data_IF_771871992267
#
_entry.id   IF_771871992267
#
_cell.length_a   1.000
_cell.length_b   1.000
_cell.length_c   1.000
_cell.angle_alpha   90.00
_cell.angle_beta   90.00
_cell.angle_gamma   90.00
#
_symmetry.space_group_name_H-M   'P 1'
#
loop_
_entity.id
_entity.type
_entity.pdbx_description
1 polymer ?
#
# COMPACT_ATOMS: atom_id res chain seq x y z
N UNK A 1 -16.74 8.35 8.58
CA UNK A 1 -16.68 8.90 7.23
C UNK A 1 -17.43 10.29 7.60
N UNK A 2 -18.44 10.61 8.19
CA UNK A 2 -18.59 12.21 8.46
C UNK A 2 -17.27 12.51 8.91
N UNK A 3 -17.25 12.58 10.74
CA UNK A 3 -16.25 12.85 11.08
C UNK A 3 -14.84 12.81 10.24
N UNK A 4 -14.28 12.04 9.32
CA UNK A 4 -13.17 12.15 8.18
C UNK A 4 -13.23 13.33 7.02
N UNK A 5 -14.52 13.35 6.69
CA UNK A 5 -14.83 15.05 6.44
C UNK A 5 -14.90 15.88 6.65
N UNK A 6 -15.28 16.27 7.97
CA UNK A 6 -14.77 17.39 8.50
C UNK A 6 -13.40 17.54 9.49
N UNK A 7 -12.70 16.86 9.29
CA UNK A 7 -11.16 16.89 9.39
C UNK A 7 -10.39 17.39 8.47
N UNK A 8 -11.16 16.56 6.89
CA UNK A 8 -10.50 17.37 5.65
C UNK A 8 -10.30 18.84 5.66
N UNK A 9 -12.30 18.83 6.14
CA UNK A 9 -12.51 20.32 5.56
C UNK A 9 -11.86 21.66 6.84
N UNK A 10 -11.42 20.97 7.73
CA UNK A 10 -10.44 21.52 8.63
C UNK A 10 -8.90 21.55 8.32
N UNK A 11 -8.52 21.02 6.77
CA UNK A 11 -7.32 21.00 6.46
C UNK A 11 -6.09 20.21 7.46
N UNK A 12 -6.67 19.25 8.69
CA UNK A 12 -6.19 18.40 9.60
C UNK A 12 -4.99 17.94 8.62
N UNK A 13 -3.75 17.61 9.49
CA UNK A 13 -2.54 16.47 8.84
C UNK A 13 -3.15 15.19 8.00
N UNK A 14 -2.77 14.92 7.09
CA UNK A 14 -3.43 13.90 5.76
C UNK A 14 -2.67 12.57 6.95
N UNK A 15 -1.53 13.20 7.90
CA UNK A 15 -1.27 11.76 8.25
C UNK A 15 -2.16 11.12 9.96
N UNK A 16 -2.54 12.80 9.89
CA UNK A 16 -3.41 12.15 11.63
C UNK A 16 -5.26 11.87 10.73
N UNK A 17 -5.64 12.50 9.45
CA UNK A 17 -6.62 11.75 9.26
C UNK A 17 -6.38 10.37 8.52
N UNK A 18 -5.48 9.75 7.54
CA UNK A 18 -5.85 8.39 7.56
C UNK A 18 -5.62 7.54 8.90
N UNK A 19 -4.57 7.68 9.64
CA UNK A 19 -4.45 6.76 10.69
C UNK A 19 -5.60 6.71 11.47
N UNK A 20 -6.09 8.20 12.09
CA UNK A 20 -7.76 7.77 12.30
C UNK A 20 -8.70 7.13 11.70
N UNK A 21 -8.73 7.65 10.25
CA UNK A 21 -9.87 6.85 9.62
C UNK A 21 -9.31 5.10 9.74
N UNK A 22 -8.23 4.46 9.15
CA UNK A 22 -7.37 3.13 9.23
C UNK A 22 -7.66 2.52 10.50
N UNK A 23 -7.73 2.88 11.75
CA UNK A 23 -8.20 2.46 13.09
C UNK A 23 -9.47 2.17 13.54
N UNK A 24 -9.90 3.41 12.72
CA UNK A 24 -11.68 2.89 13.16
C UNK A 24 -12.21 2.04 11.63
N UNK A 25 -11.74 1.89 10.41
CA UNK A 25 -12.10 1.02 9.76
C UNK A 25 -11.81 -0.88 9.96
N UNK A 26 -10.42 -0.67 10.62
CA UNK A 26 -10.21 -1.78 11.38
C UNK A 26 -10.51 -2.80 12.17
N UNK A 27 -10.75 -1.62 13.39
CA UNK A 27 -12.05 -2.08 14.88
C UNK A 27 -13.30 -2.36 14.27
N UNK A 28 -14.21 -1.59 13.18
CA UNK A 28 -15.35 -1.88 12.41
C UNK A 28 -15.09 -2.92 12.03
N UNK A 29 -14.60 -3.62 11.11
CA UNK A 29 -13.79 -4.83 10.40
C UNK A 29 -13.81 -6.36 11.14
N UNK A 30 -13.59 -5.71 12.36
CA UNK A 30 -12.88 -6.80 13.40
C UNK A 30 -14.33 -7.01 14.40
N UNK A 31 -15.27 -6.13 13.90
CA UNK A 31 -16.60 -6.74 14.92
C UNK A 31 -18.09 -7.14 14.02
N UNK A 32 -18.02 -6.39 12.54
CA UNK A 32 -18.96 -6.74 11.90
C UNK A 32 -18.32 -8.20 11.26
N UNK A 33 -19.93 -8.85 10.64
CA UNK A 33 -19.98 -10.16 9.91
C UNK A 33 -18.94 -9.86 8.52
N UNK A 34 -18.68 -10.96 7.79
CA UNK A 34 -17.91 -10.75 6.52
C UNK A 34 -18.68 -9.64 5.29
N UNK A 35 -20.12 -11.00 5.29
CA UNK A 35 -20.94 -10.17 4.64
C UNK A 35 -21.33 -9.25 5.09
N UNK A 36 -21.09 -8.60 6.35
CA UNK A 36 -21.89 -6.68 6.16
C UNK A 36 -20.83 -6.16 5.92
N UNK A 37 -19.32 -6.60 6.10
CA UNK A 37 -18.62 -5.63 5.82
C UNK A 37 -18.48 -5.51 4.05
N UNK A 38 -18.73 -6.75 3.22
CA UNK A 38 -18.91 -6.34 1.92
C UNK A 38 -19.86 -5.48 1.26
N UNK A 39 -21.20 -5.75 2.25
CA UNK A 39 -22.10 -4.92 1.79
C UNK A 39 -21.91 -3.30 2.52
N UNK A 40 -20.77 -2.97 2.74
CA UNK A 40 -20.34 -1.61 3.13
C UNK A 40 -20.07 -1.10 1.81
N UNK A 41 -19.33 -1.50 0.99
CA UNK A 41 -18.41 -1.58 0.14
C UNK A 41 -18.81 -0.14 -0.77
N UNK A 42 -20.38 -0.60 -1.00
CA UNK A 42 -20.66 0.29 -2.00
C UNK A 42 -20.48 1.76 -1.38
N UNK A 43 -20.89 1.44 -0.55
CA UNK A 43 -21.24 3.37 0.57
C UNK A 43 -19.99 3.80 0.30
N UNK A 44 -18.44 3.04 0.99
CA UNK A 44 -17.47 3.41 1.49
C UNK A 44 -17.13 4.58 -0.54
N UNK A 45 -17.28 3.58 -1.92
CA UNK A 45 -16.84 4.17 -2.81
C UNK A 45 -17.77 5.21 -3.40
N UNK A 46 -19.09 5.21 -2.58
CA UNK A 46 -19.56 6.67 -3.11
C UNK A 46 -19.78 7.82 -2.24
N UNK A 47 -18.68 7.77 -1.18
CA UNK A 47 -18.44 8.60 -0.56
C UNK A 47 -17.26 9.66 -1.11
N UNK A 48 -17.85 11.10 -0.63
CA UNK A 48 -17.01 12.05 -1.28
C UNK A 48 -15.19 11.65 -0.98
N UNK A 49 -14.58 11.81 0.43
CA UNK A 49 -13.98 11.41 0.95
C UNK A 49 -12.64 10.05 0.25
N UNK A 50 -13.35 9.56 -0.37
CA UNK A 50 -12.35 8.60 -1.29
C UNK A 50 -12.18 9.05 -2.09
N UNK A 51 -12.58 10.40 -2.64
CA UNK A 51 -11.61 11.22 -3.75
C UNK A 51 -10.43 11.62 -2.98
N UNK A 52 -10.34 12.55 -1.88
CA UNK A 52 -9.39 12.70 -1.02
C UNK A 52 -8.07 11.17 -0.79
N UNK A 53 -8.40 10.56 -0.52
CA UNK A 53 -7.70 9.26 -0.49
C UNK A 53 -7.25 9.00 -1.51
N UNK A 54 -7.65 8.99 -2.56
CA UNK A 54 -7.22 8.81 -4.24
C UNK A 54 -6.07 9.77 -4.49
N UNK A 55 -5.87 10.54 -3.77
CA UNK A 55 -4.45 11.28 -3.75
C UNK A 55 -3.23 10.57 -3.61
N UNK A 56 -3.28 9.71 -2.69
CA UNK A 56 -2.50 8.82 -2.40
C UNK A 56 -2.33 7.61 -3.62
N UNK A 57 -0.92 7.68 -4.28
CA UNK A 57 -0.06 6.74 -5.62
C UNK A 57 -0.69 5.58 -5.15
N UNK A 58 -0.33 5.22 -3.98
CA UNK A 58 -0.23 3.75 -3.44
C UNK A 58 -1.86 3.16 -3.23
N UNK A 59 -2.26 3.95 -2.74
CA UNK A 59 -3.96 3.67 -2.71
C UNK A 59 -4.86 4.11 -3.85
N UNK A 60 -4.17 4.96 -4.65
CA UNK A 60 -5.46 5.09 -6.46
C UNK A 60 -4.56 3.93 -7.26
N UNK A 61 -3.36 3.04 -6.71
CA UNK A 61 -2.99 1.86 -7.74
C UNK A 61 -3.66 0.87 -7.13
N UNK A 62 -4.08 0.67 -6.18
CA UNK A 62 -4.79 -0.43 -5.16
C UNK A 62 -6.41 -0.30 -5.79
N UNK A 63 -6.78 1.19 -5.94
CA UNK A 63 -8.04 1.24 -6.64
C UNK A 63 -8.33 0.96 -7.84
N UNK A 64 -7.16 0.92 -9.20
CA UNK A 64 -7.25 1.40 -9.94
C UNK A 64 -7.06 0.00 -11.11
N UNK A 65 -6.53 -0.92 -10.69
CA UNK A 65 -5.60 -1.91 -10.71
C UNK A 65 -6.73 -2.95 -11.65
N UNK A 66 -6.38 -3.36 -12.34
CA UNK A 66 -6.91 -4.14 -13.10
C UNK A 66 -7.40 -5.58 -12.10
N UNK A 67 -8.57 -6.17 -12.24
CA UNK A 67 -9.21 -7.01 -11.13
C UNK A 67 -9.10 -8.40 -11.84
N UNK A 68 -8.95 -9.34 -11.37
CA UNK A 68 -8.81 -11.00 -11.82
C UNK A 68 -7.17 -11.42 -11.85
N UNK A 69 -6.40 -10.55 -12.27
CA UNK A 69 -4.67 -10.89 -11.82
C UNK A 69 -4.15 -11.07 -10.53
N UNK A 70 -3.57 -12.64 -10.64
CA UNK A 70 -3.11 -12.73 -9.43
C UNK A 70 -1.51 -12.76 -9.43
N UNK A 71 -1.28 -11.92 -7.85
CA UNK A 71 0.15 -10.61 -7.88
C UNK A 71 0.09 -9.54 -8.68
N UNK A 72 0.75 -8.27 -8.05
CA UNK A 72 0.42 -7.22 -8.02
C UNK A 72 1.97 -6.29 -7.71
N UNK A 73 2.67 -6.45 -9.03
CA UNK A 73 4.61 -6.56 -9.25
C UNK A 73 4.31 -4.84 -8.78
N UNK A 74 3.26 -3.81 -9.31
CA UNK A 74 3.12 -2.67 -9.50
C UNK A 74 2.91 -1.76 -7.96
N UNK A 75 1.98 -2.50 -7.30
CA UNK A 75 1.66 -2.42 -6.22
C UNK A 75 2.71 -2.77 -5.33
N UNK A 76 3.82 -3.63 -5.63
CA UNK A 76 4.88 -3.47 -4.92
C UNK A 76 6.01 -2.63 -4.56
N UNK A 77 6.02 -2.24 -5.81
CA UNK A 77 7.19 -1.17 -6.56
C UNK A 77 6.99 0.40 -5.52
N UNK A 78 5.41 0.26 -5.46
CA UNK A 78 5.25 1.47 -4.20
C UNK A 78 5.81 1.06 -2.78
N UNK A 79 5.05 -0.10 -2.33
CA UNK A 79 5.65 -0.67 -0.89
C UNK A 79 6.76 -0.80 -1.06
N UNK A 80 7.59 -0.64 -1.98
CA UNK A 80 9.45 -1.10 -2.00
C UNK A 80 9.52 0.08 -1.90
N UNK A 81 9.11 1.63 -2.22
CA UNK A 81 9.73 2.78 -2.82
C UNK A 81 10.66 2.67 -3.71
N UNK A 82 10.47 1.52 -5.04
CA UNK A 82 11.00 1.49 -6.24
C UNK A 82 11.11 2.53 -7.08
N UNK A 83 12.87 2.99 -7.15
CA UNK A 83 12.80 4.08 -8.32
C UNK A 83 11.65 3.92 -9.23
N UNK A 84 11.45 3.20 -10.02
CA UNK A 84 10.30 2.82 -11.04
C UNK A 84 9.00 4.03 -10.51
N UNK A 85 8.58 3.67 -9.34
CA UNK A 85 7.15 4.77 -9.15
C UNK A 85 7.18 6.17 -8.94
N UNK A 86 8.91 6.24 -8.21
CA UNK A 86 9.63 7.79 -7.85
C UNK A 86 8.93 9.04 -8.70
N UNK A 87 9.07 8.92 -10.00
CA UNK A 87 8.21 9.66 -10.62
C UNK A 87 6.47 10.27 -10.60
N UNK A 88 6.18 8.92 -10.59
CA UNK A 88 4.85 8.97 -9.91
C UNK A 88 4.24 9.52 -9.00
N UNK A 89 5.10 9.53 -7.57
CA UNK A 89 5.01 9.33 -6.37
C UNK A 89 5.28 11.31 -6.40
N UNK A 90 6.48 11.63 -7.13
CA UNK A 90 6.95 13.07 -7.25
C UNK A 90 5.42 13.46 -7.96
N UNK A 91 4.84 12.92 -9.04
CA UNK A 91 3.43 13.98 -9.43
C UNK A 91 2.55 13.80 -8.80
N UNK A 92 2.37 13.20 -7.95
CA UNK A 92 1.00 13.34 -6.97
C UNK A 92 1.24 14.75 -6.10
N UNK A 93 -0.16 14.74 -6.24
CA UNK A 93 -0.20 16.37 -4.99
C UNK A 93 0.29 16.57 -3.74
N UNK A 94 0.44 17.66 -3.34
CA UNK A 94 0.96 17.43 -1.85
C UNK A 94 0.53 16.76 -0.87
N UNK A 95 -1.09 16.79 -1.01
CA UNK A 95 -1.79 16.26 0.13
C UNK A 95 -1.97 14.26 -0.51
N UNK A 96 -1.69 13.80 -1.15
CA UNK A 96 -1.01 12.83 -2.02
C UNK A 96 0.49 12.24 -1.41
N UNK A 97 1.25 13.03 -1.87
CA UNK A 97 2.78 12.76 -0.97
C UNK A 97 2.72 13.09 -0.05
N UNK A 98 2.02 13.57 1.26
CA UNK A 98 1.60 13.56 2.38
C UNK A 98 0.55 12.05 3.22
N UNK A 99 -0.07 12.04 3.18
CA UNK A 99 -0.80 10.54 2.62
C UNK A 99 0.25 9.37 2.48
N UNK A 100 0.72 9.32 1.18
CA UNK A 100 1.77 8.44 0.81
C UNK A 100 3.07 8.09 1.86
N UNK A 101 3.29 9.23 2.57
CA UNK A 101 4.44 9.09 3.17
C UNK A 101 3.94 8.25 4.97
N UNK A 102 2.65 8.49 4.81
CA UNK A 102 1.93 7.70 5.76
C UNK A 102 1.84 5.72 5.52
N UNK A 103 0.94 5.93 4.28
CA UNK A 103 0.60 4.84 4.09
C UNK A 103 1.69 3.91 3.53
N UNK A 104 3.11 3.99 3.11
CA UNK A 104 4.37 3.14 2.43
C UNK A 104 5.17 3.08 3.87
N UNK A 105 4.46 3.27 5.04
CA UNK A 105 5.50 3.10 6.39
C UNK A 105 4.79 2.43 7.24
N UNK A 106 3.45 1.88 7.15
CA UNK A 106 2.47 1.05 7.66
C UNK A 106 3.12 -0.07 7.99
N UNK A 107 2.30 -0.97 9.09
CA UNK A 107 3.59 -2.40 9.45
C UNK A 107 3.15 -3.41 8.69
N UNK A 108 2.25 -3.17 8.11
CA UNK A 108 2.12 -4.24 6.82
C UNK A 108 2.97 -4.30 5.50
N UNK A 109 3.48 -2.63 4.91
CA UNK A 109 4.38 -1.99 4.22
C UNK A 109 5.93 -2.15 4.40
N UNK A 110 6.15 -1.95 5.75
CA UNK A 110 7.71 -2.09 6.59
C UNK A 110 7.62 -3.65 6.62
N UNK A 111 6.66 -4.89 6.60
CA UNK A 111 7.43 -6.23 6.89
C UNK A 111 7.51 -6.47 5.64
N UNK A 112 6.94 -6.09 4.41
CA UNK A 112 7.12 -6.78 3.50
C UNK A 112 8.63 -6.27 3.06
N UNK A 113 9.33 -4.94 2.81
CA UNK A 113 10.63 -4.77 2.76
C UNK A 113 11.55 -5.17 3.71
N UNK A 114 11.15 -5.50 4.77
CA UNK A 114 12.14 -6.23 5.47
C UNK A 114 12.23 -7.46 5.10
N UNK A 115 11.11 -8.83 4.41
CA UNK A 115 11.15 -9.47 4.09
C UNK A 115 11.77 -9.99 3.08
N UNK A 116 11.59 -8.59 1.89
CA UNK A 116 12.99 -8.51 0.60
C UNK A 116 14.22 -8.88 1.52
N UNK A 117 14.63 -7.53 2.29
CA UNK A 117 15.74 -7.37 2.50
C UNK A 117 16.28 -8.74 3.58
N UNK A 118 15.72 -9.27 3.79
CA UNK A 118 15.97 -11.00 4.51
C UNK A 118 16.53 -11.78 3.47
N UNK A 119 15.19 -12.04 2.32
CA UNK A 119 15.66 -13.00 1.37
C UNK A 119 16.76 -12.86 0.37
N UNK A 120 16.84 -11.14 0.35
CA UNK A 120 17.95 -11.01 -0.33
C UNK A 120 19.71 -11.43 0.45
N UNK A 121 19.24 -11.00 1.48
CA UNK A 121 20.95 -11.60 1.98
C UNK A 121 20.91 -12.72 2.40
N UNK A 122 19.76 -13.56 2.26
CA UNK A 122 20.13 -15.45 2.15
C UNK A 122 20.37 -15.93 1.03
N UNK A 123 19.98 -15.12 -0.15
CA UNK A 123 20.52 -15.47 -1.99
C UNK A 123 21.92 -15.33 -1.55
N UNK A 124 22.06 -13.70 -1.30
CA UNK A 124 23.91 -13.65 -1.37
C UNK A 124 24.87 -14.47 -0.29
N UNK A 125 24.31 -15.00 0.73
CA UNK A 125 25.09 -15.81 1.49
C UNK A 125 25.48 -16.95 0.91
N UNK A 126 24.30 -17.83 0.65
CA UNK A 126 23.98 -18.75 -0.38
C UNK A 126 24.92 -18.92 -1.83
N UNK A 127 24.70 -17.65 -1.87
CA UNK A 127 26.01 -17.96 -3.64
C UNK A 127 27.22 -17.36 -3.40
N UNK A 128 27.60 -17.03 -2.16
CA UNK A 128 28.56 -17.01 -1.85
C UNK A 128 29.51 -18.00 -1.45
N UNK A 129 28.78 -19.02 -0.69
CA UNK A 129 29.20 -20.39 0.05
C UNK A 129 29.39 -21.11 -1.30
N UNK A 130 28.25 -21.50 -2.43
CA UNK A 130 28.66 -22.35 -3.12
C UNK A 130 29.26 -22.03 -4.33
N UNK A 131 29.42 -20.73 -4.34
CA UNK A 131 29.82 -19.97 -5.74
C UNK A 131 29.37 -19.92 -7.47
N UNK A 132 29.56 -19.29 -8.10
CA UNK A 132 29.43 -19.00 -9.24
C UNK A 132 28.30 -19.49 -10.00
N UNK A 133 28.05 -20.65 -9.65
CA UNK A 133 28.14 -22.36 -10.64
C UNK A 133 25.89 -22.08 -9.70
N UNK A 134 26.27 -21.04 -8.57
CA UNK A 134 24.62 -20.86 -7.90
C UNK A 134 24.08 -20.73 -8.97
N UNK A 135 22.65 -21.49 -8.92
CA UNK A 135 21.32 -21.21 -9.50
C UNK A 135 20.11 -20.78 -8.40
N UNK A 136 19.42 -19.78 -9.38
CA UNK A 136 18.06 -19.31 -7.97
C UNK A 136 16.80 -19.41 -9.20
N UNK A 137 15.97 -20.09 -8.36
CA UNK A 137 14.25 -20.54 -8.90
C UNK A 137 13.70 -19.25 -8.36
N UNK A 138 13.28 -18.63 -9.07
CA UNK A 138 12.48 -17.23 -8.20
C UNK A 138 10.51 -17.34 -9.20
N UNK A 139 9.59 -17.68 -8.49
CA UNK A 139 8.50 -17.64 -8.43
C UNK A 139 7.66 -16.90 -8.38
N UNK A 140 6.87 -16.44 -9.17
CA UNK A 140 6.02 -15.12 -8.81
C UNK A 140 6.43 -14.00 -7.95
N UNK A 141 7.34 -13.59 -8.71
CA UNK A 141 8.81 -12.84 -7.87
C UNK A 141 8.39 -11.41 -8.42
N UNK A 142 7.06 -11.02 -8.82
CA UNK A 142 6.93 -9.13 -9.18
C UNK A 142 7.77 -9.04 -10.35
N UNK A 143 8.68 -7.80 -10.54
CA UNK A 143 9.26 -6.96 -11.51
C UNK A 143 10.67 -7.49 -11.45
N UNK A 144 11.05 -8.44 -10.62
CA UNK A 144 12.20 -8.73 -10.37
C UNK A 144 13.77 -7.61 -10.71
N UNK A 145 13.22 -6.69 -10.07
CA UNK A 145 14.11 -5.73 -10.22
C UNK A 145 15.02 -5.50 -8.89
#
# INVERSE_FOLDING_TARGET
LHTTHQQIEQQKDPAEIIRRLMSHLEAMRSKVDPDVWQALMPVVRNHPVLEYFLEDPLTRWSHDKPRGYSGDAQLLDYIYCDPHVAKSVANASEIGKALYRHTKDVPSCVAARERRDLLTRYVDEIATRNGPQTEVLAIAAGHLR
#
